data_IF_065359802768
#
_entry.id   IF_065359802768
#
_cell.length_a   1.000
_cell.length_b   1.000
_cell.length_c   1.000
_cell.angle_alpha   90.00
_cell.angle_beta   90.00
_cell.angle_gamma   90.00
#
_symmetry.space_group_name_H-M   'P 1'
#
loop_
_entity.id
_entity.type
_entity.pdbx_description
1 polymer ?
#
# COMPACT_ATOMS: atom_id res chain seq x y z
N UNK A 1 22.02 -20.04 -15.50
CA UNK A 1 21.14 -20.64 -14.70
C UNK A 1 19.92 -21.15 -15.69
N UNK A 2 19.91 -22.50 -15.29
CA UNK A 2 18.70 -23.18 -15.97
C UNK A 2 17.26 -22.69 -15.18
N UNK A 3 16.14 -23.22 -15.46
CA UNK A 3 14.93 -22.76 -14.55
C UNK A 3 15.19 -23.70 -13.63
N UNK A 4 15.72 -25.01 -13.48
CA UNK A 4 15.80 -26.17 -12.68
C UNK A 4 16.16 -25.15 -11.13
N UNK A 5 17.69 -24.63 -11.81
CA UNK A 5 18.26 -24.45 -10.76
C UNK A 5 17.90 -23.18 -9.79
N UNK A 6 17.22 -22.08 -10.50
CA UNK A 6 16.87 -21.14 -9.70
C UNK A 6 15.63 -21.36 -9.10
N UNK A 7 14.46 -22.70 -9.29
CA UNK A 7 13.61 -23.75 -8.58
C UNK A 7 14.56 -23.97 -7.22
N UNK A 8 15.64 -24.33 -7.31
CA UNK A 8 16.12 -25.10 -6.02
C UNK A 8 16.72 -23.99 -5.43
N UNK A 9 16.93 -22.64 -5.50
CA UNK A 9 18.09 -21.39 -4.75
C UNK A 9 16.88 -20.28 -4.69
N UNK A 10 15.47 -20.42 -4.86
CA UNK A 10 14.37 -19.50 -4.32
C UNK A 10 14.58 -19.16 -2.93
N UNK A 11 14.77 -18.07 -2.36
CA UNK A 11 14.83 -17.54 -0.87
C UNK A 11 13.49 -17.78 -0.43
N UNK A 12 13.05 -17.99 0.88
CA UNK A 12 12.27 -18.43 1.85
C UNK A 12 11.51 -16.93 2.17
N UNK A 13 11.63 -16.13 1.43
CA UNK A 13 11.31 -14.33 1.94
C UNK A 13 10.46 -13.58 0.50
N UNK A 14 9.40 -12.53 0.92
CA UNK A 14 8.41 -12.03 0.31
C UNK A 14 8.87 -11.32 -0.98
N UNK A 15 8.33 -11.25 -2.10
CA UNK A 15 8.68 -10.82 -3.32
C UNK A 15 8.11 -11.23 -4.58
N UNK A 16 8.66 -10.99 -5.73
CA UNK A 16 7.80 -10.81 -6.84
C UNK A 16 8.77 -11.67 -7.97
N UNK A 17 7.94 -12.42 -8.67
CA UNK A 17 8.46 -13.71 -9.45
C UNK A 17 7.80 -13.28 -10.93
N UNK A 18 8.81 -13.89 -12.22
CA UNK A 18 8.49 -13.18 -13.48
C UNK A 18 9.21 -14.48 -14.24
N UNK A 19 8.34 -14.66 -14.89
CA UNK A 19 8.21 -16.20 -15.67
C UNK A 19 8.77 -15.61 -17.42
N UNK A 20 9.45 -16.09 -18.01
CA UNK A 20 9.94 -15.96 -19.20
C UNK A 20 9.88 -16.47 -20.43
N UNK A 21 9.85 -16.57 -21.66
CA UNK A 21 9.82 -17.68 -22.65
C UNK A 21 11.20 -17.84 -23.26
N UNK A 22 11.23 -19.28 -23.95
CA UNK A 22 12.56 -19.18 -24.83
C UNK A 22 13.25 -17.84 -25.45
N UNK A 23 12.58 -17.17 -25.95
CA UNK A 23 13.15 -15.40 -26.23
C UNK A 23 13.35 -14.50 -25.57
N UNK A 24 12.96 -15.06 -23.71
CA UNK A 24 13.18 -14.15 -23.53
C UNK A 24 12.27 -13.22 -23.30
N UNK A 25 11.02 -13.15 -23.67
CA UNK A 25 9.98 -12.19 -23.67
C UNK A 25 8.77 -12.52 -22.22
N UNK A 26 8.57 -11.86 -21.34
CA UNK A 26 8.10 -11.84 -20.12
C UNK A 26 6.08 -12.36 -20.69
N UNK A 27 5.98 -13.49 -19.63
CA UNK A 27 4.94 -14.23 -19.79
C UNK A 27 4.09 -14.30 -18.50
N UNK A 28 4.55 -13.83 -17.49
CA UNK A 28 3.86 -14.17 -16.53
C UNK A 28 4.59 -12.99 -14.92
N UNK A 29 4.27 -12.60 -14.55
CA UNK A 29 4.25 -11.88 -13.19
C UNK A 29 3.24 -11.69 -12.10
N UNK A 30 4.10 -12.24 -10.63
CA UNK A 30 2.99 -12.28 -9.41
C UNK A 30 4.13 -12.45 -8.33
N UNK A 31 2.96 -12.23 -7.04
CA UNK A 31 3.88 -12.13 -5.97
C UNK A 31 3.80 -12.92 -4.77
N UNK A 32 4.67 -13.12 -4.18
CA UNK A 32 4.62 -14.55 -2.73
C UNK A 32 5.07 -13.83 -1.41
N UNK A 33 4.31 -14.28 -0.14
CA UNK A 33 5.03 -14.24 1.14
C UNK A 33 6.20 -15.08 1.25
N UNK A 34 6.60 -16.22 0.78
CA UNK A 34 7.65 -16.51 0.48
C UNK A 34 7.65 -16.97 -0.84
N UNK A 35 8.93 -16.45 -2.05
CA UNK A 35 9.16 -17.16 -3.00
C UNK A 35 9.15 -18.63 -3.02
N UNK A 36 10.01 -19.05 -2.30
CA UNK A 36 10.43 -20.85 -2.46
C UNK A 36 8.68 -21.62 -2.64
N UNK A 37 8.06 -21.35 -1.41
CA UNK A 37 6.56 -22.10 -1.38
C UNK A 37 5.55 -21.89 -2.27
N UNK A 38 5.72 -20.56 -2.77
CA UNK A 38 4.77 -20.01 -3.81
C UNK A 38 5.19 -20.36 -5.35
N UNK A 39 6.37 -20.18 -5.72
CA UNK A 39 6.67 -20.90 -6.84
C UNK A 39 6.95 -22.35 -6.86
N UNK A 40 7.42 -22.81 -5.80
CA UNK A 40 7.57 -24.54 -6.22
C UNK A 40 6.27 -24.96 -6.20
N UNK A 41 5.11 -24.59 -5.81
CA UNK A 41 3.65 -24.96 -5.45
C UNK A 41 3.23 -24.94 -7.68
N UNK A 42 3.34 -24.42 -8.51
CA UNK A 42 3.67 -24.71 -9.93
C UNK A 42 4.24 -25.51 -10.00
N UNK A 43 5.01 -26.68 -9.57
CA UNK A 43 6.05 -27.40 -9.76
C UNK A 43 5.77 -28.90 -9.31
N UNK A 44 5.74 -29.54 -9.89
CA UNK A 44 5.87 -31.38 -9.49
C UNK A 44 7.33 -31.64 -9.58
N UNK A 45 8.07 -32.18 -8.36
CA UNK A 45 9.35 -32.26 -8.59
C UNK A 45 9.67 -33.91 -8.95
N UNK A 46 8.83 -34.55 -8.58
CA UNK A 46 8.83 -36.47 -8.68
C UNK A 46 7.59 -36.72 -9.70
N UNK A 47 7.87 -37.91 -10.62
CA UNK A 47 9.06 -38.09 -10.91
C UNK A 47 10.36 -37.65 -11.49
N UNK A 48 9.59 -36.42 -12.01
CA UNK A 48 10.77 -35.45 -12.91
C UNK A 48 9.93 -34.18 -12.82
N UNK A 49 10.80 -32.75 -13.09
CA UNK A 49 10.57 -31.26 -13.02
C UNK A 49 9.40 -31.54 -14.13
N UNK A 50 7.78 -31.23 -13.44
CA UNK A 50 6.71 -31.03 -14.24
C UNK A 50 6.08 -29.94 -13.82
N UNK A 51 5.25 -29.08 -14.60
CA UNK A 51 4.11 -28.24 -13.90
C UNK A 51 2.66 -28.74 -13.29
N UNK A 52 2.55 -27.98 -12.18
CA UNK A 52 1.59 -29.38 -11.61
C UNK A 52 0.24 -28.74 -12.23
N UNK A 53 -0.33 -30.50 -12.06
CA UNK A 53 -1.59 -30.45 -13.09
C UNK A 53 -2.88 -29.65 -11.86
N UNK A 54 -2.52 -29.36 -10.90
CA UNK A 54 -3.82 -28.92 -9.85
C UNK A 54 -3.86 -27.40 -10.09
N UNK A 55 -2.60 -26.74 -11.06
CA UNK A 55 -2.85 -25.70 -11.12
C UNK A 55 -3.89 -25.27 -12.52
N UNK A 56 -4.57 -23.67 -12.85
CA UNK A 56 -5.56 -23.34 -13.57
C UNK A 56 -4.81 -23.41 -15.43
N UNK A 57 -5.93 -23.90 -16.10
CA UNK A 57 -5.54 -24.18 -17.50
C UNK A 57 -4.80 -23.15 -17.92
N UNK A 58 -4.77 -21.48 -18.02
CA UNK A 58 -4.00 -20.53 -18.09
C UNK A 58 -2.53 -20.77 -17.24
N UNK A 59 -2.74 -20.76 -16.42
CA UNK A 59 -1.60 -21.32 -15.85
C UNK A 59 -0.20 -22.31 -16.14
N UNK A 60 -1.42 -23.31 -16.26
CA UNK A 60 -0.58 -24.46 -17.23
C UNK A 60 -0.09 -24.17 -18.36
N UNK A 61 -0.72 -23.28 -19.10
CA UNK A 61 -0.21 -22.92 -20.56
C UNK A 61 0.83 -22.28 -20.45
N UNK A 62 0.90 -21.24 -19.50
CA UNK A 62 2.22 -20.65 -19.50
C UNK A 62 3.59 -21.36 -18.98
N UNK A 63 3.12 -22.02 -17.89
CA UNK A 63 4.40 -22.74 -17.37
C UNK A 63 5.01 -23.90 -18.63
N UNK A 64 4.30 -24.23 -19.49
CA UNK A 64 4.73 -25.09 -20.77
C UNK A 64 5.84 -24.32 -21.72
N UNK A 65 5.28 -22.78 -21.86
CA UNK A 65 5.94 -21.73 -22.74
C UNK A 65 6.98 -21.29 -21.70
N UNK A 66 7.06 -21.18 -20.07
CA UNK A 66 8.32 -20.63 -19.60
C UNK A 66 9.36 -21.75 -19.71
N UNK A 67 10.78 -20.66 -20.02
CA UNK A 67 11.93 -21.18 -20.03
C UNK A 67 13.13 -20.86 -18.86
N UNK A 68 12.56 -20.05 -18.58
CA UNK A 68 13.24 -19.39 -17.50
C UNK A 68 12.55 -17.93 -16.10
N UNK A 69 13.29 -18.23 -15.12
CA UNK A 69 12.78 -17.74 -14.16
C UNK A 69 13.37 -16.54 -13.76
N UNK A 70 12.65 -15.27 -13.09
CA UNK A 70 13.76 -14.28 -12.41
C UNK A 70 12.61 -13.88 -10.88
N UNK A 71 13.20 -13.73 -10.30
CA UNK A 71 12.53 -12.91 -8.90
C UNK A 71 13.22 -11.71 -8.42
N UNK A 72 12.55 -10.60 -7.87
CA UNK A 72 12.81 -9.94 -7.03
C UNK A 72 12.30 -10.05 -5.47
N UNK A 73 13.29 -10.13 -4.25
CA UNK A 73 13.41 -9.68 -3.24
C UNK A 73 12.60 -8.31 -2.30
N UNK A 74 11.86 -8.64 -2.17
CA UNK A 74 11.26 -7.15 -1.00
C UNK A 74 11.02 -7.62 0.25
N UNK A 75 11.21 -6.46 0.91
CA UNK A 75 11.14 -6.13 2.60
C UNK A 75 9.80 -7.23 3.41
N UNK A 76 8.93 -6.35 2.64
CA UNK A 76 7.63 -7.23 3.25
C UNK A 76 6.19 -7.95 1.57
N UNK A 77 5.67 -8.12 2.10
CA UNK A 77 4.47 -8.91 1.00
C UNK A 77 3.47 -7.87 0.68
N UNK A 78 3.64 -6.62 1.20
CA UNK A 78 3.08 -5.47 0.49
C UNK A 78 3.40 -4.47 -0.25
N UNK A 79 5.14 -4.58 -0.16
CA UNK A 79 5.66 -3.95 -1.27
C UNK A 79 6.11 -4.81 -2.79
N UNK A 80 5.80 -6.39 -2.36
CA UNK A 80 5.89 -7.33 -3.32
C UNK A 80 4.42 -7.31 -3.87
N UNK A 81 3.08 -6.96 -3.88
CA UNK A 81 2.20 -6.39 -4.38
C UNK A 81 2.21 -5.16 -5.03
N UNK A 82 2.79 -4.30 -4.36
CA UNK A 82 3.03 -2.69 -5.28
C UNK A 82 3.66 -3.47 -6.46
N UNK A 83 4.64 -3.81 -6.02
CA UNK A 83 5.69 -3.86 -7.40
C UNK A 83 5.20 -5.05 -8.16
N UNK A 84 4.61 -6.16 -8.03
CA UNK A 84 3.49 -6.76 -8.94
C UNK A 84 2.70 -6.03 -9.99
N UNK A 85 1.65 -5.41 -8.89
CA UNK A 85 0.68 -4.26 -9.83
C UNK A 85 1.73 -3.45 -10.44
N UNK A 86 2.60 -2.34 -10.11
CA UNK A 86 3.39 -1.97 -11.68
C UNK A 86 3.95 -2.55 -12.31
N UNK A 87 4.51 -3.90 -12.31
CA UNK A 87 5.04 -4.63 -13.21
C UNK A 87 3.79 -5.11 -14.43
N UNK A 88 2.79 -5.58 -13.93
CA UNK A 88 1.69 -6.09 -14.80
C UNK A 88 0.75 -4.65 -15.42
N UNK A 89 0.77 -3.74 -14.81
CA UNK A 89 0.46 -2.17 -15.43
C UNK A 89 1.47 -1.74 -16.47
N UNK A 90 2.55 -1.49 -16.29
CA UNK A 90 3.58 -1.71 -17.33
C UNK A 90 4.05 -2.54 -18.29
N UNK A 91 4.18 -3.91 -18.02
CA UNK A 91 4.21 -4.35 -18.78
C UNK A 91 3.71 -5.78 -19.62
N UNK A 92 1.93 -5.56 -18.85
CA UNK A 92 1.04 -6.22 -19.66
C UNK A 92 1.48 -7.45 -19.87
N UNK A 93 1.65 -8.22 -18.90
CA UNK A 93 2.19 -9.77 -19.50
C UNK A 93 1.30 -10.56 -20.50
N UNK A 94 1.29 -11.37 -20.97
CA UNK A 94 0.48 -12.28 -22.04
C UNK A 94 -0.49 -13.32 -21.12
N UNK A 95 0.15 -13.40 -19.97
CA UNK A 95 -0.92 -14.61 -18.99
C UNK A 95 -1.26 -14.23 -18.23
N UNK A 96 -1.13 -12.56 -17.36
CA UNK A 96 -1.69 -11.91 -16.45
C UNK A 96 -3.08 -11.23 -16.87
N UNK A 97 -3.93 -11.59 -15.84
CA UNK A 97 -5.02 -11.12 -15.95
C UNK A 97 -4.92 -9.56 -15.72
N UNK A 98 -5.26 -8.72 -16.61
CA UNK A 98 -5.58 -7.31 -16.90
C UNK A 98 -6.91 -7.21 -15.90
N UNK A 99 -7.23 -7.10 -14.59
CA UNK A 99 -8.21 -6.43 -14.24
C UNK A 99 -8.87 -5.58 -14.58
N UNK A 100 -9.82 -5.25 -15.12
CA UNK A 100 -10.38 -3.76 -15.74
C UNK A 100 -11.33 -3.31 -14.61
N UNK A 101 -11.23 -3.96 -13.21
CA UNK A 101 -12.36 -3.09 -12.73
C UNK A 101 -11.30 -2.77 -11.44
N UNK A 102 -11.47 -1.60 -10.70
CA UNK A 102 -11.23 -1.05 -9.65
C UNK A 102 -10.65 -2.07 -8.20
N UNK A 103 -10.16 -3.26 -8.51
CA UNK A 103 -9.83 -3.86 -7.26
C UNK A 103 -8.10 -3.24 -6.79
N UNK A 104 -8.04 -2.28 -7.75
CA UNK A 104 -6.64 -1.84 -7.05
C UNK A 104 -7.08 -1.30 -5.27
N UNK A 105 -5.72 -1.55 -4.71
CA UNK A 105 -6.24 -1.39 -2.96
C UNK A 105 -6.08 0.29 -2.81
N UNK A 106 -6.80 0.71 -1.96
CA UNK A 106 -6.99 2.22 -1.64
C UNK A 106 -5.34 2.65 -1.00
N UNK A 107 -4.90 3.84 -1.44
CA UNK A 107 -3.96 4.48 -1.46
C UNK A 107 -4.97 5.71 -0.34
N UNK A 108 -4.07 5.96 0.57
CA UNK A 108 -4.35 7.17 1.66
C UNK A 108 -3.48 8.16 0.36
N UNK A 109 -4.21 9.14 -0.15
CA UNK A 109 -3.18 10.83 -0.70
C UNK A 109 -3.65 11.86 -0.39
N UNK A 110 -2.76 13.04 -0.11
CA UNK A 110 -2.74 14.22 -0.09
C UNK A 110 -2.14 14.72 -1.10
N UNK A 111 -2.97 16.39 -1.67
CA UNK A 111 -3.10 17.18 -2.54
C UNK A 111 -2.44 18.37 -1.71
N UNK A 112 -1.08 18.64 -1.94
CA UNK A 112 -0.60 19.90 -1.26
C UNK A 112 -0.43 21.05 -2.20
N UNK A 113 -1.25 21.13 -3.28
CA UNK A 113 -1.46 22.25 -4.37
C UNK A 113 -2.55 23.48 -3.31
N UNK A 114 -3.45 22.55 -3.00
CA UNK A 114 -4.61 23.26 -1.73
C UNK A 114 -3.82 24.28 -0.66
N UNK A 115 -4.00 25.25 -0.40
CA UNK A 115 -3.94 25.93 0.86
C UNK A 115 -4.24 25.30 1.94
N UNK A 116 -5.24 24.34 2.17
CA UNK A 116 -5.62 23.72 3.18
C UNK A 116 -5.80 22.33 2.87
N UNK A 117 -4.82 21.20 2.98
CA UNK A 117 -4.70 20.30 2.54
C UNK A 117 -5.56 18.81 3.34
N UNK A 118 -6.01 17.74 2.38
CA UNK A 118 -7.04 16.80 3.36
C UNK A 118 -6.30 15.57 3.27
N UNK A 119 -6.28 14.69 3.61
CA UNK A 119 -6.55 13.40 3.54
C UNK A 119 -7.35 12.44 3.12
N UNK A 120 -7.31 12.36 1.98
CA UNK A 120 -8.15 10.75 1.18
C UNK A 120 -8.22 9.90 0.83
N UNK A 121 -8.62 8.55 0.78
CA UNK A 121 -8.54 7.42 0.62
C UNK A 121 -9.35 7.49 -1.15
N UNK A 122 -8.09 6.76 -1.94
CA UNK A 122 -8.44 6.94 -3.85
C UNK A 122 -7.96 5.39 -4.10
N UNK A 123 -8.87 4.93 -4.87
CA UNK A 123 -8.74 3.33 -5.79
C UNK A 123 -7.63 3.38 -6.85
N UNK A 124 -7.62 5.04 -7.12
CA UNK A 124 -7.08 5.63 -8.65
C UNK A 124 -6.35 6.73 -8.87
N UNK A 125 -5.37 6.89 -9.39
CA UNK A 125 -4.40 7.84 -9.65
C UNK A 125 -5.33 9.47 -9.32
N UNK A 126 -4.67 10.34 -8.87
CA UNK A 126 -5.51 11.60 -8.70
C UNK A 126 -4.43 12.24 -9.18
N UNK A 127 -4.63 13.02 -10.91
CA UNK A 127 -3.11 13.89 -10.90
C UNK A 127 -3.65 15.16 -10.42
N UNK A 128 -2.38 15.39 -9.89
CA UNK A 128 -2.04 16.75 -9.22
C UNK A 128 -0.41 17.54 -9.27
N UNK A 129 -0.50 19.06 -8.80
CA UNK A 129 0.89 19.32 -9.21
C UNK A 129 1.87 18.71 -8.00
N UNK A 130 1.37 18.43 -6.93
CA UNK A 130 1.97 18.06 -5.56
C UNK A 130 1.30 17.17 -4.62
N UNK A 131 0.66 15.79 -5.25
CA UNK A 131 0.11 15.04 -4.69
C UNK A 131 0.89 13.60 -3.96
N UNK A 132 1.01 13.72 -2.68
CA UNK A 132 1.33 11.99 -2.23
C UNK A 132 1.04 11.27 -2.22
N UNK A 133 0.90 10.17 -1.62
CA UNK A 133 0.27 8.62 -1.95
C UNK A 133 1.14 8.33 -0.27
N UNK A 134 0.06 7.33 0.86
CA UNK A 134 0.77 6.28 1.91
C UNK A 134 0.56 5.36 1.29
N UNK A 135 0.35 4.00 1.52
CA UNK A 135 0.25 2.53 1.46
C UNK A 135 0.69 1.93 0.49
N UNK A 136 0.12 0.96 -0.69
CA UNK A 136 -1.64 0.61 -0.43
C UNK A 136 -1.60 0.23 0.80
N UNK A 137 -3.39 -0.12 1.09
CA UNK A 137 -4.09 -0.23 2.38
C UNK A 137 -4.65 -1.40 1.89
N UNK A 138 -4.73 -2.65 1.59
CA UNK A 138 -5.88 -3.70 1.68
C UNK A 138 -6.66 -4.30 2.40
N UNK A 139 -5.86 -3.36 4.11
CA UNK A 139 -6.70 -3.45 5.47
C UNK A 139 -6.92 -2.12 6.15
N UNK A 140 -7.69 -1.45 6.72
CA UNK A 140 -7.49 -0.58 8.09
C UNK A 140 -7.09 0.65 7.32
N UNK A 141 -6.76 1.18 5.62
CA UNK A 141 -6.79 2.12 5.45
C UNK A 141 -7.65 3.21 6.20
N UNK A 142 -9.09 2.89 6.19
CA UNK A 142 -10.18 3.92 6.76
C UNK A 142 -9.80 4.27 8.08
N UNK A 143 -9.26 3.30 8.77
CA UNK A 143 -9.17 3.69 10.40
C UNK A 143 -8.12 4.42 10.77
N UNK A 144 -6.91 4.38 9.75
CA UNK A 144 -5.64 5.27 9.91
C UNK A 144 -6.05 6.55 9.14
N UNK A 145 -7.25 6.66 8.13
CA UNK A 145 -7.56 7.84 7.95
C UNK A 145 -8.98 8.45 9.13
N UNK A 146 -9.49 8.11 9.72
CA UNK A 146 -10.27 8.65 10.94
C UNK A 146 -9.46 8.74 12.23
N UNK A 147 -8.20 7.82 12.12
CA UNK A 147 -7.45 8.58 13.59
C UNK A 147 -6.70 9.66 13.03
N UNK A 148 -6.24 9.77 11.71
CA UNK A 148 -5.34 10.76 11.57
C UNK A 148 -6.56 12.25 11.91
N UNK A 149 -7.66 12.30 11.20
CA UNK A 149 -9.15 13.17 11.52
C UNK A 149 -9.16 13.28 13.02
N UNK A 150 -8.91 11.86 13.85
CA UNK A 150 -9.74 12.21 14.91
C UNK A 150 -7.95 12.91 16.35
N UNK A 151 -7.16 12.26 16.13
CA UNK A 151 -5.89 13.42 16.56
C UNK A 151 -5.29 14.51 16.09
N UNK A 152 -5.14 14.88 15.36
CA UNK A 152 -4.88 16.29 14.64
C UNK A 152 -6.42 17.19 14.21
N UNK A 153 -5.91 18.42 14.77
CA UNK A 153 -6.95 19.39 14.10
C UNK A 153 -6.67 19.66 12.48
N UNK A 154 -7.35 18.97 11.75
CA UNK A 154 -7.41 18.56 10.63
C UNK A 154 -8.80 19.31 9.85
N UNK A 155 -8.74 19.81 8.70
CA UNK A 155 -9.50 19.94 7.36
C UNK A 155 -11.00 19.27 7.34
N UNK A 156 -11.85 18.70 7.91
CA UNK A 156 -12.53 17.35 7.85
C UNK A 156 -13.30 16.98 6.88
N UNK A 157 -13.62 18.08 6.02
CA UNK A 157 -15.05 18.46 5.08
C UNK A 157 -14.25 19.54 3.84
N UNK A 158 -14.15 18.87 2.91
CA UNK A 158 -13.94 19.57 1.54
C UNK A 158 -14.71 20.79 0.75
N UNK A 159 -15.61 20.69 1.12
CA UNK A 159 -16.32 21.92 0.99
C UNK A 159 -16.19 23.12 2.17
N UNK A 160 -15.08 22.57 3.32
CA UNK A 160 -14.97 23.59 4.20
C UNK A 160 -15.26 25.16 4.19
N UNK A 161 -14.26 25.22 3.08
CA UNK A 161 -14.07 27.00 3.16
C UNK A 161 -15.44 27.71 2.49
N UNK A 162 -15.58 27.09 1.96
CA UNK A 162 -17.34 27.35 1.29
C UNK A 162 -18.20 27.90 2.25
N UNK A 163 -18.31 27.05 3.17
CA UNK A 163 -19.24 27.12 4.35
C UNK A 163 -19.37 28.72 5.40
N UNK A 164 -18.04 29.53 5.25
CA UNK A 164 -18.07 30.69 5.67
C UNK A 164 -18.17 31.16 6.96
N UNK A 165 -18.62 30.21 7.73
CA UNK A 165 -18.86 29.86 9.08
C UNK A 165 -18.15 28.75 9.75
N UNK A 166 -17.91 28.40 10.67
CA UNK A 166 -17.44 27.44 11.92
C UNK A 166 -18.56 26.42 11.96
N UNK A 167 -18.20 25.08 11.30
CA UNK A 167 -18.70 23.90 11.32
C UNK A 167 -19.03 23.14 12.97
N UNK A 168 -19.42 22.55 13.22
CA UNK A 168 -19.61 21.41 14.57
C UNK A 168 -18.17 20.69 14.66
N UNK A 169 -17.49 20.54 13.45
CA UNK A 169 -15.95 19.80 14.00
C UNK A 169 -15.14 21.26 14.42
N UNK A 170 -15.16 22.05 14.38
CA UNK A 170 -14.71 23.40 14.90
C UNK A 170 -14.94 23.40 16.53
N UNK A 171 -16.19 23.16 16.77
CA UNK A 171 -16.94 23.46 18.22
C UNK A 171 -16.38 22.28 18.80
N UNK A 172 -16.29 20.96 18.49
CA UNK A 172 -15.90 20.12 19.11
C UNK A 172 -14.23 19.88 18.90
N UNK A 173 -13.04 21.05 18.39
CA UNK A 173 -11.90 20.76 18.42
C UNK A 173 -11.48 20.33 17.50
N UNK A 174 -12.28 19.82 16.31
CA UNK A 174 -11.31 18.54 15.36
C UNK A 174 -11.02 19.63 14.10
N UNK A 175 -11.18 21.00 14.03
CA UNK A 175 -11.39 21.54 12.75
C UNK A 175 -10.64 23.22 13.15
N UNK A 176 -9.75 23.40 13.05
CA UNK A 176 -8.80 25.12 13.32
C UNK A 176 -9.59 25.69 12.63
N UNK A 177 -10.86 25.70 11.84
CA UNK A 177 -12.07 26.77 10.95
C UNK A 177 -11.48 27.72 10.24
N UNK A 178 -10.45 26.96 9.14
CA UNK A 178 -10.14 28.06 8.09
C UNK A 178 -11.37 29.02 7.36
N UNK A 179 -12.75 28.45 7.48
CA UNK A 179 -13.39 28.89 6.63
C UNK A 179 -13.64 30.37 6.87
N UNK A 180 -13.68 30.44 8.71
CA UNK A 180 -13.49 31.92 9.33
C UNK A 180 -12.43 32.65 9.34
N UNK A 181 -11.15 32.43 8.51
CA UNK A 181 -9.90 32.46 8.58
C UNK A 181 -8.99 32.41 10.20
N UNK A 182 -9.32 31.65 11.13
CA UNK A 182 -8.76 31.39 12.32
C UNK A 182 -7.70 30.68 12.58
N UNK A 183 -7.06 30.23 11.02
CA UNK A 183 -5.51 29.36 10.93
C UNK A 183 -5.22 30.06 9.50
N UNK A 184 -3.87 30.33 9.33
CA UNK A 184 -3.00 30.51 8.19
C UNK A 184 -2.77 29.36 7.63
N UNK A 185 -3.17 29.28 6.24
CA UNK A 185 -2.19 28.31 5.39
C UNK A 185 -0.79 28.13 5.77
N UNK A 186 0.19 28.40 6.32
CA UNK A 186 1.29 28.23 6.70
C UNK A 186 1.17 27.59 8.28
N UNK A 187 0.08 27.58 8.98
CA UNK A 187 0.00 27.60 10.21
C UNK A 187 -0.66 25.82 10.13
N UNK A 188 -1.68 25.75 9.25
CA UNK A 188 -2.17 24.48 9.07
C UNK A 188 -1.29 23.36 7.98
N UNK A 189 -0.18 24.15 6.91
CA UNK A 189 0.76 23.07 6.72
C UNK A 189 1.57 22.64 7.75
N UNK A 190 2.13 23.24 9.23
CA UNK A 190 2.26 22.80 10.45
C UNK A 190 2.13 21.80 10.45
N UNK A 191 0.40 21.39 11.22
CA UNK A 191 -0.63 20.48 11.20
C UNK A 191 -0.15 19.02 10.39
N UNK A 192 -0.65 19.53 9.14
CA UNK A 192 -0.07 18.76 7.99
C UNK A 192 0.89 17.76 8.09
N UNK A 193 2.12 18.32 8.65
CA UNK A 193 3.34 17.76 8.41
C UNK A 193 3.50 17.05 9.72
N UNK A 194 3.09 17.40 10.57
CA UNK A 194 2.91 16.92 11.93
C UNK A 194 2.09 15.10 11.89
N UNK A 195 1.35 15.48 11.13
CA UNK A 195 -0.24 14.30 10.74
C UNK A 195 0.60 13.18 9.52
N UNK A 196 1.95 13.81 8.41
CA UNK A 196 2.63 13.18 7.89
C UNK A 196 3.67 12.23 8.49
N UNK A 197 4.05 13.00 9.21
CA UNK A 197 5.52 12.51 10.18
C UNK A 197 4.44 11.49 11.22
N UNK A 198 3.29 11.17 11.63
CA UNK A 198 2.76 10.49 12.45
C UNK A 198 2.11 9.29 11.58
N UNK A 199 1.98 9.44 10.75
CA UNK A 199 2.04 8.12 9.42
C UNK A 199 3.41 7.15 9.40
N UNK A 200 4.20 7.76 9.26
CA UNK A 200 5.21 7.56 9.16
C UNK A 200 5.87 6.80 10.54
N UNK A 201 4.97 7.01 11.43
CA UNK A 201 5.61 5.77 13.05
C UNK A 201 3.92 6.22 13.43
N UNK A 202 3.45 4.94 13.11
CA UNK A 202 2.15 4.56 13.35
C UNK A 202 2.45 4.10 15.36
N UNK A 203 3.41 3.61 15.69
CA UNK A 203 3.51 3.00 17.01
C UNK A 203 2.88 4.65 17.94
N UNK A 204 3.51 5.72 17.43
CA UNK A 204 2.86 6.89 17.80
C UNK A 204 1.52 7.19 17.65
N UNK A 205 0.76 6.55 17.08
CA UNK A 205 -0.54 7.05 16.42
C UNK A 205 -1.20 6.18 17.57
N UNK A 206 -1.02 4.70 17.36
CA UNK A 206 -2.15 3.49 18.34
C UNK A 206 -1.72 4.19 19.62
N UNK A 207 -0.53 4.25 20.33
CA UNK A 207 -0.20 5.11 21.74
C UNK A 207 -1.26 6.34 21.90
N UNK A 208 -1.20 7.19 21.44
CA UNK A 208 -2.22 8.44 21.39
C UNK A 208 -3.72 7.83 21.08
N UNK A 209 -4.06 6.85 20.35
CA UNK A 209 -5.16 6.62 20.48
C UNK A 209 -5.69 5.45 21.77
N UNK A 210 -4.52 4.58 21.96
CA UNK A 210 -4.75 3.56 23.34
C UNK A 210 -4.95 4.90 25.01
N UNK A 211 -4.18 6.11 24.65
CA UNK A 211 -4.12 6.89 25.46
C UNK A 211 -5.96 7.52 25.67
N UNK A 212 -6.30 7.57 24.45
CA UNK A 212 -7.88 8.18 24.08
C UNK A 212 -8.69 6.90 24.57
N UNK A 213 -8.63 6.00 24.15
CA UNK A 213 -9.54 5.14 24.50
C UNK A 213 -9.96 4.80 25.78
N UNK A 214 -8.58 5.14 26.68
CA UNK A 214 -8.62 4.74 28.36
C UNK A 214 -9.06 5.97 28.87
N UNK A 215 -9.14 7.46 28.71
CA UNK A 215 -9.72 8.45 28.81
C UNK A 215 -11.62 8.17 28.39
N UNK A 216 -11.72 7.97 27.58
CA UNK A 216 -13.28 7.47 27.20
C UNK A 216 -13.80 6.04 28.15
N UNK A 217 -13.20 5.18 28.55
CA UNK A 217 -13.30 4.30 29.29
C UNK A 217 -13.66 4.93 31.18
N UNK A 218 -12.61 5.86 31.41
CA UNK A 218 -12.76 5.56 32.73
C UNK A 218 -13.82 7.04 32.08
N UNK A 219 -14.59 7.48 31.75
CA UNK A 219 -15.77 8.40 31.84
C UNK A 219 -17.11 7.73 31.27
N UNK A 220 -16.60 6.26 31.45
CA UNK A 220 -17.94 5.59 31.15
C UNK A 220 -18.29 5.47 30.11
N UNK A 221 -17.92 6.04 28.56
CA UNK A 221 -17.96 6.00 27.40
C UNK A 221 -17.49 4.74 27.03
N UNK A 222 -18.02 3.76 27.26
CA UNK A 222 -17.47 2.25 26.29
C UNK A 222 -18.25 2.00 25.48
N UNK A 223 -18.76 2.76 24.21
CA UNK A 223 -18.81 2.67 22.75
C UNK A 223 -18.03 2.81 22.13
N UNK A 224 -17.90 4.40 22.57
CA UNK A 224 -16.91 5.34 21.71
C UNK A 224 -15.13 4.24 22.28
N UNK A 225 -14.85 4.12 23.73
CA UNK A 225 -14.16 3.57 23.67
C UNK A 225 -13.83 1.88 22.78
N UNK A 226 -14.95 1.47 22.47
CA UNK A 226 -15.16 -0.01 21.42
C UNK A 226 -14.27 0.41 20.44
N UNK A 227 -15.30 1.62 20.06
CA UNK A 227 -14.57 2.28 18.39
C UNK A 227 -13.02 2.34 18.41
N UNK A 228 -12.41 3.09 19.63
CA UNK A 228 -11.69 3.69 19.26
C UNK A 228 -10.51 2.41 19.49
N UNK A 229 -10.40 0.89 20.12
CA UNK A 229 -9.81 -0.01 20.37
C UNK A 229 -10.47 -0.60 18.80
N UNK A 230 -11.37 -1.01 17.87
CA UNK A 230 -11.38 -1.89 16.94
C UNK A 230 -10.53 -0.95 16.20
N UNK A 231 -10.24 0.48 15.97
CA UNK A 231 -8.94 1.31 15.24
C UNK A 231 -7.81 0.58 15.64
N UNK A 232 -7.89 0.98 16.60
CA UNK A 232 -6.29 0.26 17.04
C UNK A 232 -5.56 -1.07 16.10
N UNK A 233 -7.09 -2.22 16.68
CA UNK A 233 -6.55 -3.06 16.06
C UNK A 233 -6.44 -3.31 14.75
N UNK A 234 -7.63 -2.41 13.96
CA UNK A 234 -7.24 -1.81 12.02
C UNK A 234 -6.08 -1.77 12.08
N UNK A 235 -5.42 -0.84 12.71
CA UNK A 235 -4.07 0.07 12.47
C UNK A 235 -2.37 -1.17 12.73
N UNK A 236 -3.15 -1.48 13.87
CA UNK A 236 -1.91 -2.32 14.50
C UNK A 236 -1.08 -3.64 12.83
N UNK A 237 -1.82 -4.03 12.41
CA UNK A 237 -1.67 -4.67 10.63
C UNK A 237 -0.64 -3.85 9.89
N UNK A 238 -1.39 -2.85 10.00
CA UNK A 238 -0.89 -1.80 8.59
C UNK A 238 0.65 -1.98 8.84
N UNK A 239 1.43 -1.96 7.63
CA UNK A 239 2.52 -1.89 6.97
C UNK A 239 2.38 -0.84 6.13
N UNK A 240 3.32 0.38 6.31
CA UNK A 240 3.28 1.91 5.60
C UNK A 240 4.75 1.62 4.57
N UNK A 241 4.53 1.49 3.55
CA UNK A 241 5.32 1.52 2.48
C UNK A 241 5.42 3.05 2.23
N UNK A 242 7.07 3.93 1.81
CA UNK A 242 7.15 4.98 1.80
C UNK A 242 7.25 5.62 0.55
N UNK A 243 6.52 6.96 0.22
CA UNK A 243 6.05 7.71 -0.83
C UNK A 243 6.51 6.92 -2.50
N UNK A 244 5.82 6.67 -3.24
CA UNK A 244 5.74 6.10 -4.03
C UNK A 244 4.71 7.45 -4.94
N UNK A 245 5.84 8.02 -5.38
CA UNK A 245 5.15 9.11 -6.83
C UNK A 245 4.26 8.01 -8.40
N UNK A 246 3.35 7.70 -7.73
CA UNK A 246 2.53 7.11 -8.58
C UNK A 246 2.39 7.77 -10.00
N UNK A 247 2.19 9.24 -9.78
CA UNK A 247 2.38 10.08 -10.82
C UNK A 247 3.12 10.27 -11.95
N UNK A 248 4.58 10.39 -11.51
CA UNK A 248 5.57 10.11 -11.84
C UNK A 248 5.90 8.50 -13.27
N UNK A 249 5.92 8.55 -13.89
CA UNK A 249 6.63 7.33 -14.84
C UNK A 249 7.88 7.37 -14.84
N UNK A 250 8.76 7.17 -13.06
CA UNK A 250 9.71 6.98 -13.41
C UNK A 250 10.37 5.55 -13.57
N UNK A 251 11.34 5.57 -14.23
CA UNK A 251 12.30 4.21 -14.37
C UNK A 251 12.93 3.95 -13.03
N UNK A 252 12.43 3.31 -12.87
CA UNK A 252 12.94 2.27 -11.46
C UNK A 252 14.05 1.29 -11.94
N UNK A 253 15.11 2.33 -11.58
CA UNK A 253 16.63 1.82 -11.78
C UNK A 253 16.51 0.32 -10.51
N UNK A 254 16.36 -0.76 -11.01
CA UNK A 254 16.35 -1.96 -10.77
C UNK A 254 18.10 -2.45 -10.83
N UNK A 255 18.63 -2.25 -9.33
CA UNK A 255 19.72 -2.86 -9.28
C UNK A 255 19.52 -4.45 -8.51
N UNK A 256 19.92 -5.21 -9.35
CA UNK A 256 20.27 -6.37 -9.49
C UNK A 256 21.71 -7.02 -8.46
N UNK A 257 21.89 -6.78 -7.81
CA UNK A 257 23.33 -7.53 -6.80
C UNK A 257 23.38 -9.24 -7.37
N UNK A 258 24.12 -9.11 -8.65
CA UNK A 258 24.55 -10.86 -8.78
C UNK A 258 25.66 -10.98 -7.32
N UNK A 259 25.07 -12.32 -6.36
CA UNK A 259 26.23 -12.18 -5.70
C UNK A 259 27.00 -13.46 -6.12
N UNK A 260 27.82 -12.61 -6.41
CA UNK A 260 29.19 -12.97 -6.86
C UNK A 260 29.78 -14.53 -6.48
N UNK A 261 30.09 -15.73 -7.36
CA UNK A 261 30.38 -16.97 -6.83
C UNK A 261 32.06 -16.89 -6.85
N UNK A 262 32.31 -16.98 -5.58
CA UNK A 262 33.83 -17.14 -5.07
C UNK A 262 33.34 -18.66 -4.51
#
# INVERSE_FOLDING_TARGET
MSLADTLADLPASPGVYQYFDGEGRLLYVGKAKNLRNRVRSYWRFTPSLRPNPDQSPRILKMLHEARSLEYLVVESEADALILENSLIKQLKPKYNILLRDDKTYPYLYLDESAPFPRFELTRKVVRGKKVRYYGPFPSGGRALLEALYFLFPLVQKAGCLRGKKACLFHQIGRCPAPCEGKITPEEYRKTVETAKAAIHNLPLILGRLEERMMELAARERFEEAATVRDRIEAIRGLEIHSEIDLARQEDYDIFAIDPGSD
#
